data_IF_128831002331
#
_entry.id   IF_128831002331
#
_cell.length_a   1.000
_cell.length_b   1.000
_cell.length_c   1.000
_cell.angle_alpha   90.00
_cell.angle_beta   90.00
_cell.angle_gamma   90.00
#
_symmetry.space_group_name_H-M   'P 1'
#
loop_
_entity.id
_entity.type
_entity.pdbx_description
1 polymer ?
#
# COMPACT_ATOMS: atom_id res chain seq x y z
N UNK A 1 -18.40 5.72 -2.67
CA UNK A 1 -19.57 4.64 -2.75
C UNK A 1 -19.70 3.60 -2.73
N UNK A 2 -20.17 2.77 -2.41
CA UNK A 2 -20.11 1.43 -1.79
C UNK A 2 -19.79 0.40 -3.02
N UNK A 3 -20.47 1.12 -4.53
CA UNK A 3 -19.88 -0.27 -5.20
C UNK A 3 -18.21 -0.07 -5.85
N UNK A 4 -17.57 0.74 -5.25
CA UNK A 4 -16.53 0.65 -5.37
C UNK A 4 -15.05 0.52 -4.11
N UNK A 5 -16.05 -0.25 -2.93
CA UNK A 5 -15.61 -1.18 -2.25
C UNK A 5 -15.04 -2.20 -2.06
N UNK A 6 -13.92 -2.94 -2.08
CA UNK A 6 -13.49 -3.97 -1.83
C UNK A 6 -13.39 -5.13 -0.47
N UNK A 7 -14.60 -5.97 -0.78
CA UNK A 7 -14.60 -7.17 1.18
C UNK A 7 -13.67 -8.07 0.99
N UNK A 8 -13.44 -8.43 -0.62
CA UNK A 8 -12.68 -9.85 -0.48
C UNK A 8 -10.80 -9.84 0.04
N UNK A 9 -10.81 -10.62 1.27
CA UNK A 9 -10.02 -10.01 1.98
C UNK A 9 -8.45 -10.88 1.55
N UNK A 10 -8.59 -11.88 0.55
CA UNK A 10 -8.16 -12.68 -0.34
C UNK A 10 -7.23 -11.37 -1.38
N UNK A 11 -8.55 -10.62 -2.05
CA UNK A 11 -7.89 -9.56 -2.91
C UNK A 11 -6.66 -7.85 -2.77
N UNK A 12 -7.99 -7.95 -1.43
CA UNK A 12 -7.00 -7.20 -0.25
C UNK A 12 -5.79 -7.30 0.13
N UNK A 13 -5.60 -8.58 0.77
CA UNK A 13 -4.13 -9.18 1.14
C UNK A 13 -3.24 -8.80 -0.03
N UNK A 14 -3.35 -9.68 -1.12
CA UNK A 14 -2.59 -9.37 -2.77
C UNK A 14 -2.29 -7.92 -2.98
N UNK A 15 -3.10 -7.19 -2.72
CA UNK A 15 -3.08 -5.79 -3.19
C UNK A 15 -2.30 -4.65 -2.22
N UNK A 16 -2.29 -5.43 -1.08
CA UNK A 16 -1.31 -5.06 0.24
C UNK A 16 0.19 -5.28 -0.06
N UNK A 17 -0.08 -6.81 -0.20
CA UNK A 17 1.62 -7.09 -0.81
C UNK A 17 2.28 -6.68 -2.02
N UNK A 18 1.56 -6.58 -2.98
CA UNK A 18 1.79 -5.97 -4.46
C UNK A 18 2.08 -4.29 -4.58
N UNK A 19 1.78 -3.74 -3.43
CA UNK A 19 1.88 -2.45 -3.31
C UNK A 19 2.28 -1.95 -1.83
N UNK A 20 3.22 -2.42 -1.82
CA UNK A 20 3.87 -2.36 -0.18
C UNK A 20 4.25 -1.47 0.35
N UNK A 21 4.95 -0.62 -0.83
CA UNK A 21 5.45 0.90 -0.27
C UNK A 21 4.54 2.06 -0.02
N UNK A 22 3.96 2.66 0.98
CA UNK A 22 3.24 3.49 1.42
C UNK A 22 3.82 4.22 2.32
N UNK A 23 2.65 4.97 2.86
CA UNK A 23 2.58 6.00 3.71
C UNK A 23 2.12 5.78 5.07
N UNK A 24 3.46 6.11 6.18
CA UNK A 24 3.13 5.97 7.64
C UNK A 24 2.79 7.18 7.88
N UNK A 25 1.38 7.27 8.63
CA UNK A 25 0.51 8.87 9.20
C UNK A 25 0.36 8.67 10.29
N UNK A 26 1.56 9.82 10.99
CA UNK A 26 0.99 9.74 12.56
C UNK A 26 0.91 10.99 13.15
N UNK A 27 0.86 11.41 14.49
CA UNK A 27 0.94 12.78 14.72
C UNK A 27 2.38 12.79 15.61
N UNK A 28 3.06 14.07 15.45
CA UNK A 28 4.35 15.09 16.27
C UNK A 28 3.80 16.23 16.85
N UNK A 29 3.81 15.98 18.27
CA UNK A 29 2.93 17.57 19.00
C UNK A 29 2.08 18.16 18.27
N UNK A 30 0.85 17.33 18.00
CA UNK A 30 -0.14 17.47 16.92
C UNK A 30 0.15 17.86 15.53
N UNK A 31 0.95 17.80 15.27
CA UNK A 31 1.50 17.91 13.27
C UNK A 31 1.18 16.19 12.72
N UNK A 32 0.71 16.44 11.87
CA UNK A 32 0.40 14.65 10.84
C UNK A 32 1.90 15.24 10.18
N UNK A 33 2.63 14.08 10.18
CA UNK A 33 3.86 13.49 9.97
C UNK A 33 3.59 12.51 9.09
N UNK A 34 3.98 12.63 8.08
CA UNK A 34 3.68 11.18 6.44
C UNK A 34 5.29 10.99 6.74
N UNK A 35 5.57 9.58 6.61
CA UNK A 35 7.11 8.68 5.91
C UNK A 35 6.63 8.12 5.22
N UNK A 36 7.63 7.85 4.07
CA UNK A 36 7.31 6.57 3.12
C UNK A 36 8.36 5.78 3.36
N UNK A 37 7.83 4.52 3.69
CA UNK A 37 8.70 3.02 3.78
C UNK A 37 7.67 1.77 2.96
N UNK A 38 8.44 1.10 3.13
CA UNK A 38 7.57 -0.39 2.80
C UNK A 38 7.33 -1.38 4.18
N UNK A 39 6.13 -1.81 3.65
CA UNK A 39 5.18 -2.80 5.11
C UNK A 39 5.33 -3.88 4.54
N UNK A 40 5.69 -4.73 5.53
CA UNK A 40 5.23 -6.32 5.26
C UNK A 40 3.67 -6.70 5.85
N UNK A 41 3.23 -7.41 5.36
CA UNK A 41 1.95 -7.37 5.77
C UNK A 41 1.88 -8.89 6.64
N UNK A 42 1.07 -8.97 7.38
CA UNK A 42 0.88 -10.68 8.31
C UNK A 42 -0.67 -10.36 8.44
N UNK A 43 -1.12 -11.53 6.98
CA UNK A 43 -2.96 -11.44 7.16
C UNK A 43 -3.42 -12.09 8.12
N UNK A 44 -2.88 -13.18 8.82
CA UNK A 44 -3.51 -13.91 9.60
C UNK A 44 -3.17 -13.48 11.17
N UNK A 45 -2.12 -12.41 11.45
CA UNK A 45 -1.97 -11.65 12.74
C UNK A 45 -2.82 -10.74 12.73
N UNK A 46 -3.23 -9.94 11.39
CA UNK A 46 -3.67 -8.48 11.20
C UNK A 46 -2.83 -7.99 11.16
N UNK A 47 -1.19 -7.47 11.01
CA UNK A 47 -0.38 -6.93 11.69
C UNK A 47 0.76 -6.24 10.14
N UNK A 48 0.55 -5.13 10.35
CA UNK A 48 1.71 -4.68 9.35
C UNK A 48 3.17 -4.24 10.29
N UNK A 49 4.08 -4.85 9.76
CA UNK A 49 5.45 -4.37 10.36
C UNK A 49 6.41 -3.73 9.23
N UNK A 50 6.81 -2.29 9.83
CA UNK A 50 7.69 -2.03 9.18
C UNK A 50 9.22 -1.31 9.79
N UNK A 51 10.23 -0.59 9.02
CA UNK A 51 11.43 0.18 9.67
C UNK A 51 11.37 1.01 9.41
N UNK A 52 11.87 2.51 10.29
CA UNK A 52 12.51 3.79 9.46
C UNK A 52 13.76 4.01 10.24
N UNK A 53 14.38 4.58 9.70
CA UNK A 53 16.08 5.24 10.15
C UNK A 53 15.78 5.54 11.68
N UNK A 54 16.73 4.89 12.50
CA UNK A 54 16.51 5.72 13.52
C UNK A 54 16.36 7.21 14.34
N UNK A 55 17.23 8.12 12.93
CA UNK A 55 17.27 9.29 13.54
C UNK A 55 16.09 10.09 12.46
N UNK A 56 14.75 9.31 12.30
CA UNK A 56 13.57 9.78 11.89
C UNK A 56 12.65 10.23 13.01
N UNK A 57 12.08 11.17 13.58
CA UNK A 57 11.96 11.68 15.00
C UNK A 57 10.08 11.11 15.34
N UNK A 58 9.63 10.68 14.32
CA UNK A 58 8.26 9.86 14.18
C UNK A 58 8.27 8.56 14.93
N UNK A 59 8.57 7.70 15.16
CA UNK A 59 8.82 6.23 16.25
C UNK A 59 9.26 7.09 17.12
N UNK A 60 9.38 8.23 17.56
CA UNK A 60 9.60 8.60 19.24
C UNK A 60 8.64 8.58 20.17
N UNK A 61 7.32 9.00 19.11
CA UNK A 61 5.82 9.63 19.60
C UNK A 61 5.12 8.79 19.24
N UNK A 62 5.13 7.33 18.05
CA UNK A 62 4.19 6.35 17.78
C UNK A 62 3.64 5.65 19.03
N UNK A 63 4.72 5.52 19.97
CA UNK A 63 3.91 4.14 21.06
C UNK A 63 2.29 4.66 21.55
N UNK A 64 1.65 3.09 20.93
CA UNK A 64 0.20 3.12 21.50
C UNK A 64 -0.73 4.03 20.54
N UNK A 65 -0.12 4.96 19.78
CA UNK A 65 -0.93 5.70 18.79
C UNK A 65 -1.67 5.24 17.58
N UNK A 66 -3.10 5.86 17.57
CA UNK A 66 -3.66 5.40 16.34
C UNK A 66 -2.88 6.08 15.44
N UNK A 67 -2.45 5.03 14.04
CA UNK A 67 -2.33 5.53 12.80
C UNK A 67 -2.89 5.55 11.95
N UNK A 68 -2.53 5.79 10.45
CA UNK A 68 -2.90 6.03 9.32
C UNK A 68 -1.88 5.46 8.41
N UNK A 69 -1.89 4.10 7.73
CA UNK A 69 -1.28 3.81 6.61
C UNK A 69 -1.84 3.78 4.81
N UNK A 70 -1.40 4.20 4.59
CA UNK A 70 -2.29 4.77 2.86
C UNK A 70 -1.19 3.89 1.95
N UNK A 71 -1.21 2.47 0.75
CA UNK A 71 -1.08 2.19 0.05
C UNK A 71 -1.61 2.28 -1.44
N UNK A 72 -1.29 3.18 -2.20
CA UNK A 72 -1.57 3.24 -3.55
C UNK A 72 -1.32 2.10 -4.64
N UNK A 73 -1.70 1.64 -5.45
CA UNK A 73 -1.65 1.17 -6.97
C UNK A 73 -1.79 2.06 -7.94
N UNK A 74 -2.45 1.75 -8.67
CA UNK A 74 -2.66 2.31 -10.06
C UNK A 74 -3.55 2.94 -10.67
N UNK A 75 -3.38 4.21 -10.79
CA UNK A 75 -4.11 5.41 -11.18
C UNK A 75 -3.99 6.31 -12.51
N UNK A 76 -4.84 6.64 -13.14
CA UNK A 76 -4.81 7.83 -13.93
C UNK A 76 -6.09 7.96 -14.23
N UNK A 77 -6.15 9.24 -15.01
CA UNK A 77 -7.30 10.49 -15.48
C UNK A 77 -7.97 9.68 -16.54
N UNK A 78 -9.36 9.82 -16.43
CA UNK A 78 -10.23 9.29 -17.79
C UNK A 78 -10.44 10.65 -18.03
N UNK A 79 -10.53 10.52 -19.26
CA UNK A 79 -11.44 11.58 -20.13
C UNK A 79 -12.73 11.16 -20.47
N UNK A 80 -13.43 12.08 -20.14
CA UNK A 80 -15.14 11.84 -20.89
C UNK A 80 -15.32 11.77 -22.22
N UNK A 81 -14.31 12.33 -22.94
CA UNK A 81 -14.29 12.03 -24.63
C UNK A 81 -14.12 10.71 -24.50
N UNK A 82 -13.65 9.65 -23.95
CA UNK A 82 -13.56 8.22 -23.66
C UNK A 82 -15.02 8.04 -24.15
N UNK A 83 -15.80 8.74 -23.53
CA UNK A 83 -17.24 8.03 -22.98
C UNK A 83 -18.62 8.09 -24.38
N UNK A 84 -19.28 7.22 -24.72
CA UNK A 84 -20.50 6.86 -25.46
C UNK A 84 -21.52 8.21 -25.07
N UNK A 85 -21.70 7.58 -23.81
CA UNK A 85 -22.52 8.19 -22.77
C UNK A 85 -21.76 10.09 -22.39
N UNK A 86 -22.93 10.58 -21.38
CA UNK A 86 -22.28 12.01 -21.15
C UNK A 86 -21.71 11.38 -19.73
N UNK A 87 -20.14 12.50 -19.85
CA UNK A 87 -19.55 12.01 -18.48
C UNK A 87 -19.14 13.33 -18.41
N UNK A 88 -18.26 13.27 -17.48
CA UNK A 88 -17.57 14.05 -16.70
C UNK A 88 -16.09 14.21 -16.28
N UNK A 89 -14.96 14.64 -16.38
CA UNK A 89 -13.38 14.56 -15.61
C UNK A 89 -13.57 13.56 -14.97
N UNK A 90 -12.77 12.39 -14.60
CA UNK A 90 -12.55 11.83 -13.33
C UNK A 90 -11.15 10.99 -13.44
N UNK A 91 -11.32 9.92 -11.82
CA UNK A 91 -9.58 9.39 -12.35
C UNK A 91 -9.74 7.88 -11.76
N UNK A 92 -9.61 6.87 -12.50
CA UNK A 92 -9.18 5.62 -12.02
C UNK A 92 -8.26 5.32 -10.65
N UNK A 93 -8.46 4.35 -9.81
CA UNK A 93 -7.64 4.27 -9.27
C UNK A 93 -7.76 3.24 -7.84
N UNK A 94 -6.69 2.69 -7.51
CA UNK A 94 -6.76 1.53 -6.86
C UNK A 94 -6.19 2.24 -5.21
N UNK A 95 -6.77 1.92 -4.25
CA UNK A 95 -6.08 2.52 -2.70
C UNK A 95 -6.61 1.80 -1.75
N UNK A 96 -5.95 1.35 -0.64
CA UNK A 96 -6.08 0.86 0.43
C UNK A 96 -5.26 1.80 1.92
N UNK A 97 -6.83 1.90 2.90
CA UNK A 97 -6.32 2.47 4.15
C UNK A 97 -5.94 2.02 5.14
N UNK A 98 -5.55 1.55 5.98
CA UNK A 98 -5.07 0.69 7.01
C UNK A 98 -5.01 1.73 8.31
N UNK A 99 -5.52 1.35 9.74
CA UNK A 99 -6.18 1.93 10.46
C UNK A 99 -5.14 0.83 11.53
N UNK A 100 -4.77 0.86 12.67
CA UNK A 100 -4.18 0.74 13.60
C UNK A 100 -3.39 1.42 14.80
N UNK A 101 -3.23 0.50 15.87
CA UNK A 101 -2.20 1.00 16.94
C UNK A 101 -0.93 0.94 16.77
N UNK A 102 -0.08 1.41 16.53
CA UNK A 102 1.34 1.65 16.08
C UNK A 102 2.13 1.22 17.16
N UNK A 103 3.00 0.32 17.80
CA UNK A 103 4.28 0.58 18.54
C UNK A 103 5.63 0.55 17.78
N UNK A 104 6.11 0.97 18.42
CA UNK A 104 7.84 0.88 17.97
C UNK A 104 8.82 -0.35 18.60
N UNK A 105 9.93 -0.72 17.99
CA UNK A 105 10.46 -1.78 18.76
C UNK A 105 11.90 -1.77 18.10
N UNK A 106 13.23 -2.57 19.19
CA UNK A 106 14.35 -2.81 19.13
C UNK A 106 14.58 -3.94 19.40
N UNK A 107 14.23 -4.94 19.43
CA UNK A 107 14.70 -6.32 19.35
C UNK A 107 15.10 -6.82 18.00
N UNK A 108 16.66 -6.90 17.89
CA UNK A 108 17.60 -7.30 16.86
C UNK A 108 17.09 -8.66 16.37
N UNK A 109 16.30 -9.47 16.94
CA UNK A 109 15.78 -10.45 16.51
C UNK A 109 14.73 -10.54 15.44
N UNK A 110 13.67 -9.49 16.61
CA UNK A 110 12.63 -9.12 15.41
C UNK A 110 13.24 -8.26 14.76
N UNK A 111 13.49 -7.16 14.68
CA UNK A 111 14.41 -6.38 13.46
C UNK A 111 15.05 -7.59 12.37
N UNK A 112 15.92 -8.35 12.69
CA UNK A 112 16.65 -9.32 11.47
C UNK A 112 15.23 -9.63 11.18
N UNK A 113 14.90 -10.88 11.49
CA UNK A 113 13.12 -11.57 10.77
C UNK A 113 12.40 -10.45 9.44
N UNK A 114 12.60 -9.33 10.37
CA UNK A 114 11.51 -8.48 9.39
C UNK A 114 12.03 -8.25 8.64
N UNK A 115 13.72 -7.31 7.99
CA UNK A 115 13.80 -7.30 7.37
C UNK A 115 14.64 -7.92 6.15
N UNK A 116 15.04 -9.43 7.20
CA UNK A 116 15.12 -10.59 5.84
C UNK A 116 13.70 -10.65 5.08
N UNK A 117 12.57 -10.64 5.84
CA UNK A 117 11.22 -11.09 4.92
C UNK A 117 11.22 -9.92 4.17
N UNK A 118 11.05 -8.45 4.69
CA UNK A 118 11.17 -7.59 3.58
C UNK A 118 11.79 -8.03 2.25
N UNK A 119 13.11 -8.42 2.38
CA UNK A 119 14.11 -7.98 1.50
C UNK A 119 13.76 -9.59 0.49
N UNK A 120 13.72 -10.75 1.44
CA UNK A 120 12.66 -11.75 0.59
C UNK A 120 12.12 -11.68 -0.42
N UNK A 121 10.99 -10.78 0.30
CA UNK A 121 9.40 -10.15 -0.55
C UNK A 121 9.97 -8.93 -1.84
N UNK A 122 11.09 -8.53 -1.87
CA UNK A 122 11.33 -7.49 -2.70
C UNK A 122 12.60 -8.01 -3.90
N UNK A 123 13.38 -9.12 -3.40
CA UNK A 123 14.13 -10.02 -4.04
C UNK A 123 13.92 -11.08 -4.72
N UNK A 124 12.82 -11.45 -4.88
CA UNK A 124 11.99 -12.68 -5.50
C UNK A 124 12.18 -12.84 -6.47
N UNK A 125 11.98 -11.26 -7.24
CA UNK A 125 11.63 -10.99 -8.85
C UNK A 125 12.87 -11.02 -9.66
N UNK A 126 14.25 -11.13 -8.74
CA UNK A 126 15.38 -11.46 -9.51
C UNK A 126 16.02 -12.64 -9.94
N UNK A 127 16.44 -12.43 -11.08
CA UNK A 127 17.38 -13.91 -11.08
C UNK A 127 18.66 -14.55 -9.98
N UNK A 128 18.82 -13.47 -9.78
CA UNK A 128 20.22 -13.73 -8.63
C UNK A 128 19.69 -12.66 -7.29
N UNK A 129 18.78 -13.39 -6.37
CA UNK A 129 18.25 -12.37 -5.38
C UNK A 129 19.45 -12.24 -4.49
N UNK A 130 19.36 -10.78 -4.19
CA UNK A 130 21.02 -10.39 -2.98
C UNK A 130 20.18 -11.28 -2.00
N UNK A 131 21.48 -11.98 -1.03
CA UNK A 131 21.30 -12.58 0.15
C UNK A 131 21.29 -11.54 1.29
N UNK A 132 20.93 -11.55 2.38
CA UNK A 132 20.65 -10.39 3.31
C UNK A 132 22.20 -10.89 4.32
N UNK A 133 23.28 -9.93 4.26
CA UNK A 133 24.34 -9.76 5.28
C UNK A 133 24.35 -8.65 6.10
N UNK A 134 23.35 -8.42 6.74
CA UNK A 134 23.00 -7.18 7.47
C UNK A 134 23.88 -7.41 8.80
N UNK A 135 24.95 -6.71 9.06
CA UNK A 135 25.81 -6.48 10.01
C UNK A 135 24.58 -6.11 11.51
N UNK A 136 25.05 -6.38 12.72
CA UNK A 136 24.54 -5.90 13.96
C UNK A 136 24.59 -4.60 14.36
N UNK A 137 25.52 -4.09 13.32
CA UNK A 137 25.65 -1.77 13.44
C UNK A 137 24.32 -1.66 12.62
N UNK A 138 24.26 -1.94 11.47
CA UNK A 138 23.37 -1.80 10.41
C UNK A 138 21.82 -1.82 11.07
N UNK A 139 21.74 -2.88 12.23
CA UNK A 139 20.47 -3.39 12.56
C UNK A 139 20.19 -1.99 13.88
N UNK A 140 20.95 -1.93 14.24
CA UNK A 140 21.18 -0.25 15.41
C UNK A 140 20.96 0.57 14.67
N UNK A 141 21.30 1.27 13.38
CA UNK A 141 20.48 2.39 12.48
C UNK A 141 18.72 2.35 12.32
N UNK A 142 18.54 1.32 12.91
CA UNK A 142 16.86 1.22 12.56
C UNK A 142 15.86 1.02 13.64
N UNK A 143 14.96 1.80 13.87
CA UNK A 143 13.42 1.06 14.45
C UNK A 143 12.69 0.38 13.88
N UNK A 144 12.08 -0.79 14.50
CA UNK A 144 11.14 -1.54 14.12
C UNK A 144 9.54 -0.93 14.32
N UNK A 145 8.58 -0.99 13.67
CA UNK A 145 7.20 -0.54 14.05
C UNK A 145 6.71 -1.56 13.37
N UNK A 146 5.70 -1.82 14.55
CA UNK A 146 4.46 -2.90 14.61
C UNK A 146 3.14 -2.08 14.22
N UNK A 147 2.54 -2.61 13.36
CA UNK A 147 0.73 -1.66 13.38
C UNK A 147 0.36 -2.94 13.61
N UNK A 148 -0.74 -3.07 14.86
CA UNK A 148 -1.96 -4.18 15.28
C UNK A 148 -3.25 -3.25 14.33
N UNK A 149 -3.80 -3.95 13.51
CA UNK A 149 -4.75 -3.67 12.34
C UNK A 149 -6.04 -3.47 12.98
N UNK A 150 -6.63 -2.46 13.14
CA UNK A 150 -7.49 -2.48 13.86
C UNK A 150 -8.98 -2.28 12.52
N UNK A 151 -8.24 -1.60 11.11
CA UNK A 151 -10.24 -1.73 10.24
C UNK A 151 -8.84 -1.59 8.61
N UNK A 152 -9.21 -1.91 7.52
CA UNK A 152 -8.92 -2.14 6.55
C UNK A 152 -9.95 -1.38 5.55
N UNK A 153 -9.70 -0.54 4.64
CA UNK A 153 -10.79 0.08 3.51
C UNK A 153 -10.09 -0.11 2.91
N UNK A 154 -10.52 -0.50 1.66
CA UNK A 154 -10.31 -0.58 0.19
C UNK A 154 -11.22 -0.47 -0.59
N UNK A 155 -10.48 0.67 -1.92
CA UNK A 155 -11.24 1.17 -2.82
C UNK A 155 -10.61 0.68 -3.86
N UNK A 156 -11.75 0.42 -5.01
CA UNK A 156 -10.97 0.52 -6.49
C UNK A 156 -12.26 1.03 -7.33
N UNK A 157 -12.03 2.57 -7.72
CA UNK A 157 -12.63 3.03 -8.47
C UNK A 157 -12.52 2.98 -9.88
N UNK A 158 -12.96 1.90 -10.63
CA UNK A 158 -12.15 1.25 -12.46
C UNK A 158 -13.06 1.14 -13.43
N UNK A 159 -14.62 2.29 -13.13
CA UNK A 159 -15.66 2.89 -14.21
C UNK A 159 -16.55 1.88 -13.89
N UNK A 160 -16.84 1.00 -13.15
CA UNK A 160 -18.04 -0.08 -12.92
C UNK A 160 -19.00 0.61 -13.04
N UNK A 161 -19.45 1.68 -12.34
CA UNK A 161 -20.60 2.16 -12.33
C UNK A 161 -21.30 2.64 -13.94
N UNK A 162 -20.20 2.71 -15.31
CA UNK A 162 -20.30 3.31 -16.63
C UNK A 162 -21.25 1.70 -17.38
N UNK A 163 -21.20 2.10 -18.37
CA UNK A 163 -22.06 1.05 -19.52
C UNK A 163 -20.61 0.11 -19.77
N UNK A 164 -21.14 -1.03 -19.90
CA UNK A 164 -20.07 -2.03 -20.85
C UNK A 164 -19.17 -1.50 -21.87
N UNK A 165 -19.53 -0.54 -22.89
CA UNK A 165 -19.04 0.38 -24.18
C UNK A 165 -17.92 1.26 -23.16
N UNK A 166 -19.20 1.69 -22.85
CA UNK A 166 -18.09 3.22 -21.97
C UNK A 166 -16.49 2.21 -20.78
N UNK A 167 -16.93 1.19 -20.59
CA UNK A 167 -15.52 0.83 -19.58
C UNK A 167 -14.65 0.07 -20.58
N UNK A 168 -15.02 -0.59 -21.55
CA UNK A 168 -14.42 -0.76 -22.85
C UNK A 168 -13.13 -0.51 -23.60
N UNK A 169 -13.84 1.27 -23.93
CA UNK A 169 -13.30 2.46 -24.61
C UNK A 169 -12.36 3.29 -23.02
N UNK A 170 -12.76 3.07 -22.55
CA UNK A 170 -11.93 3.50 -21.53
C UNK A 170 -10.50 2.79 -21.32
N UNK A 171 -11.07 1.29 -21.34
CA UNK A 171 -9.58 0.53 -21.25
C UNK A 171 -8.81 0.48 -22.37
N UNK A 172 -9.08 0.48 -23.40
CA UNK A 172 -8.55 0.83 -24.50
C UNK A 172 -7.69 1.39 -24.56
N UNK A 173 -7.93 3.06 -24.37
CA UNK A 173 -7.48 4.39 -23.98
C UNK A 173 -6.37 4.38 -23.00
N UNK A 174 -6.64 3.51 -21.93
CA UNK A 174 -5.94 3.14 -21.02
C UNK A 174 -4.42 2.48 -20.82
N UNK A 175 -4.85 1.18 -22.06
CA UNK A 175 -3.58 0.28 -23.00
C UNK A 175 -3.07 1.12 -23.88
N UNK A 176 -3.58 2.30 -24.56
CA UNK A 176 -2.98 3.08 -25.64
C UNK A 176 -1.83 3.93 -24.91
N UNK A 177 -2.55 4.57 -23.47
CA UNK A 177 -1.47 5.68 -23.04
C UNK A 177 -0.29 4.91 -21.92
N UNK A 178 -0.46 3.03 -22.01
CA UNK A 178 0.71 2.56 -20.96
C UNK A 178 -0.05 2.77 -19.46
N UNK A 179 -0.94 2.57 -19.34
CA UNK A 179 -1.85 2.37 -18.23
C UNK A 179 -2.32 0.76 -18.28
N UNK A 180 -1.56 -0.05 -18.94
CA UNK A 180 -2.30 -1.40 -19.04
C UNK A 180 -2.15 -2.32 -17.70
N UNK A 181 -1.69 -2.03 -16.55
CA UNK A 181 -1.46 -2.68 -15.13
C UNK A 181 -3.08 -1.97 -14.90
N UNK A 182 -3.90 -0.38 -14.99
CA UNK A 182 -4.54 -0.23 -14.65
C UNK A 182 -6.03 -0.84 -15.32
N UNK A 183 -5.76 -0.82 -16.96
CA UNK A 183 -7.07 -1.56 -17.70
C UNK A 183 -7.08 -3.04 -16.93
N UNK A 184 -5.81 -3.50 -16.89
CA UNK A 184 -6.44 -4.95 -16.29
C UNK A 184 -6.83 -5.38 -15.18
N UNK A 185 -7.19 -4.41 -14.02
CA UNK A 185 -7.28 -4.12 -13.20
C UNK A 185 -8.99 -4.23 -13.34
N UNK A 186 -9.53 -3.38 -14.69
CA UNK A 186 -10.66 -3.11 -14.70
C UNK A 186 -11.88 -4.63 -15.33
N UNK A 187 -11.10 -5.38 -15.49
CA UNK A 187 -11.41 -6.94 -15.85
C UNK A 187 -11.87 -7.75 -14.53
N UNK A 188 -11.32 -7.66 -13.56
CA UNK A 188 -11.57 -7.79 -11.92
C UNK A 188 -12.64 -7.71 -10.97
N UNK A 189 -13.07 -6.49 -11.25
CA UNK A 189 -14.16 -5.55 -10.56
C UNK A 189 -15.59 -5.38 -11.14
#
# INVERSE_FOLDING_TARGET
>A
PKHFEITDETEISKFIEANSFGQLLSLIDTEIVSTHIPFLFDAESRVLLAHMAKANPQWQQIQEQKVLVTLQGEHAYISPCWYESAGVPTWNYQAVHIRGIAESFTDPKKLKRMVDKLTEQNESGYPDPWQSDYSASMLRGIIGIEISITSIQCKFKLSQNRSVQDQSNVQEQLTDRGHEALANGMNKS
#
